data_IF_325912810517
#
_entry.id   IF_325912810517
#
_cell.length_a   1.000
_cell.length_b   1.000
_cell.length_c   1.000
_cell.angle_alpha   90.00
_cell.angle_beta   90.00
_cell.angle_gamma   90.00
#
_symmetry.space_group_name_H-M   'P 1'
#
loop_
_entity.id
_entity.type
_entity.pdbx_description
1 polymer ?
#
# COMPACT_ATOMS: atom_id res chain seq x y z
N UNK A 1 -3.57 22.55 -3.91
CA UNK A 1 -2.14 22.25 -4.16
C UNK A 1 -1.45 21.75 -2.44
N UNK A 2 -1.46 22.26 -1.80
CA UNK A 2 -0.80 22.11 -0.64
C UNK A 2 -1.35 21.00 0.04
N UNK A 3 -2.69 21.01 0.17
CA UNK A 3 -3.05 19.53 0.68
C UNK A 3 -2.75 18.39 0.33
N UNK A 4 -2.86 18.59 -0.92
CA UNK A 4 -2.15 16.92 -1.60
C UNK A 4 -0.81 16.57 -1.65
N UNK A 5 0.30 18.00 -1.31
CA UNK A 5 1.41 18.05 -1.42
C UNK A 5 1.63 17.28 0.61
N UNK A 6 0.69 17.84 1.54
CA UNK A 6 0.57 17.63 2.64
C UNK A 6 0.58 15.67 2.88
N UNK A 7 -0.72 15.48 2.06
CA UNK A 7 -1.40 14.19 2.21
C UNK A 7 0.31 13.34 1.63
N UNK A 8 0.94 13.51 0.82
CA UNK A 8 1.72 12.90 -0.21
C UNK A 8 3.12 12.61 0.56
N UNK A 9 2.97 13.71 1.60
CA UNK A 9 4.56 13.54 2.82
C UNK A 9 3.69 12.63 3.95
N UNK A 10 2.42 12.52 4.03
CA UNK A 10 1.89 11.41 5.16
C UNK A 10 2.01 10.28 4.89
N UNK A 11 2.01 9.92 3.61
CA UNK A 11 1.93 8.94 2.98
C UNK A 11 3.17 8.25 2.77
N UNK A 12 4.23 8.87 2.23
CA UNK A 12 5.79 8.65 2.21
C UNK A 12 6.07 8.43 4.01
N UNK A 13 5.54 9.08 4.27
CA UNK A 13 6.07 8.78 6.45
C UNK A 13 5.46 7.84 7.12
N UNK A 14 4.00 7.62 6.28
CA UNK A 14 3.42 6.27 6.68
C UNK A 14 4.04 4.93 6.34
N UNK A 15 4.88 5.34 4.89
CA UNK A 15 5.25 4.11 4.21
C UNK A 15 7.11 3.96 4.76
N UNK A 16 7.33 5.12 5.18
CA UNK A 16 9.00 4.59 5.79
C UNK A 16 8.68 4.10 7.23
N UNK A 17 8.04 3.97 8.14
CA UNK A 17 7.18 4.00 9.28
C UNK A 17 7.29 2.26 8.99
N UNK A 18 6.35 2.06 8.48
CA UNK A 18 6.00 0.41 8.02
C UNK A 18 7.15 -0.33 7.73
N UNK A 19 8.21 0.39 6.51
CA UNK A 19 9.16 -0.67 5.98
C UNK A 19 10.45 -0.70 6.81
N UNK A 20 10.80 0.17 7.89
CA UNK A 20 11.06 0.12 9.14
C UNK A 20 10.85 -1.06 10.03
N UNK A 21 9.47 -0.99 10.08
CA UNK A 21 9.07 -2.03 10.95
C UNK A 21 8.96 -3.42 10.40
N UNK A 22 8.65 -3.17 9.02
CA UNK A 22 8.68 -4.59 8.57
C UNK A 22 10.23 -5.44 8.73
N UNK A 23 11.38 -4.48 8.20
CA UNK A 23 12.65 -4.83 8.44
C UNK A 23 13.07 -5.49 9.66
N UNK A 24 12.83 -4.96 11.13
CA UNK A 24 12.75 -5.45 12.11
C UNK A 24 12.28 -6.68 12.11
N UNK A 25 10.95 -7.24 11.73
CA UNK A 25 10.45 -8.54 11.88
C UNK A 25 11.22 -9.27 11.20
N UNK A 26 11.76 -9.03 10.08
CA UNK A 26 12.58 -10.09 8.93
C UNK A 26 13.76 -10.29 9.63
N UNK A 27 13.71 -9.82 10.24
CA UNK A 27 15.05 -10.31 11.10
C UNK A 27 15.16 -10.79 12.75
N UNK A 28 13.71 -11.09 12.85
CA UNK A 28 13.26 -12.04 14.28
C UNK A 28 13.08 -12.80 13.95
N UNK A 29 12.33 -13.37 12.91
CA UNK A 29 11.27 -14.38 12.17
C UNK A 29 12.12 -15.14 11.70
N UNK A 30 11.75 -16.73 11.36
CA UNK A 30 12.35 -17.54 10.71
C UNK A 30 11.97 -17.04 8.85
N UNK A 31 12.96 -17.77 8.07
CA UNK A 31 12.68 -17.34 7.12
C UNK A 31 11.05 -17.71 6.09
N UNK A 32 10.74 -19.45 6.73
CA UNK A 32 8.83 -19.26 5.96
C UNK A 32 8.02 -18.50 6.27
N UNK A 33 8.21 -17.98 7.51
CA UNK A 33 7.36 -17.33 8.17
C UNK A 33 7.32 -15.51 7.41
N UNK A 34 8.74 -15.11 7.51
CA UNK A 34 8.87 -13.62 6.37
C UNK A 34 8.70 -13.98 4.74
N UNK A 35 8.69 -14.78 4.52
CA UNK A 35 8.28 -15.43 2.76
C UNK A 35 6.97 -15.02 2.70
N UNK A 36 5.72 -15.20 3.82
CA UNK A 36 4.52 -14.65 3.53
C UNK A 36 4.39 -13.67 3.74
N UNK A 37 5.29 -12.70 4.10
CA UNK A 37 4.77 -11.12 4.36
C UNK A 37 4.06 -10.62 3.33
N UNK A 38 5.16 -10.34 2.24
CA UNK A 38 3.79 -10.14 1.47
C UNK A 38 2.61 -9.92 0.76
N UNK A 39 2.14 -11.56 0.96
CA UNK A 39 0.94 -11.85 0.96
C UNK A 39 0.16 -11.61 1.91
N UNK A 40 0.97 -11.31 2.97
CA UNK A 40 0.04 -10.84 4.14
C UNK A 40 -0.65 -9.74 4.16
N UNK A 41 0.69 -8.91 4.16
CA UNK A 41 0.75 -7.24 4.00
C UNK A 41 -0.39 -7.11 3.16
N UNK A 42 -0.67 -7.42 1.68
CA UNK A 42 -1.28 -7.07 0.88
C UNK A 42 -3.01 -7.45 1.72
N UNK A 43 -3.10 -8.75 1.59
CA UNK A 43 -4.46 -9.20 2.71
C UNK A 43 -4.63 -8.08 3.67
N UNK A 44 -3.95 -7.70 4.78
CA UNK A 44 -4.19 -7.12 5.85
C UNK A 44 -4.74 -5.62 5.24
N UNK A 45 -3.78 -5.22 4.47
CA UNK A 45 -4.39 -3.98 3.46
C UNK A 45 -5.72 -3.70 3.04
N UNK A 46 -5.71 -5.10 1.95
CA UNK A 46 -6.96 -5.17 1.94
C UNK A 46 -8.33 -5.52 2.64
N UNK A 47 -8.48 -6.18 4.15
CA UNK A 47 -9.42 -5.95 4.77
C UNK A 47 -9.59 -5.02 5.30
N UNK A 48 -8.69 -4.16 5.59
CA UNK A 48 -8.67 -2.58 6.00
C UNK A 48 -9.37 -1.37 5.47
N UNK A 49 -8.80 -1.85 3.52
CA UNK A 49 -9.67 -0.73 2.66
C UNK A 49 -11.17 -1.41 2.52
N UNK A 50 -11.36 -2.35 2.66
CA UNK A 50 -12.79 -3.05 3.02
C UNK A 50 -14.21 -2.43 3.77
N UNK A 51 -13.19 -2.76 4.90
CA UNK A 51 -13.90 -1.80 6.30
C UNK A 51 -14.13 -0.53 6.50
N UNK A 52 -13.29 0.28 5.36
CA UNK A 52 -13.38 1.92 5.51
C UNK A 52 -13.84 2.38 4.59
N UNK A 53 -13.09 1.57 3.12
CA UNK A 53 -14.35 2.27 1.94
C UNK A 53 -15.49 1.55 1.26
N UNK A 54 -15.93 0.11 2.29
CA UNK A 54 -16.22 -0.76 1.36
C UNK A 54 -16.12 -1.42 0.24
N UNK A 55 -16.90 -2.74 0.09
CA UNK A 55 -15.95 -4.02 -0.96
C UNK A 55 -16.02 -3.30 -2.67
N UNK A 56 -17.32 -2.81 -2.55
CA UNK A 56 -17.27 -2.02 -4.36
C UNK A 56 -16.62 -1.18 -4.31
N UNK A 57 -15.62 -0.46 -3.87
CA UNK A 57 -14.93 0.84 -3.94
C UNK A 57 -13.73 0.25 -3.75
N UNK A 58 -13.52 -1.13 -2.75
CA UNK A 58 -11.63 -1.15 -2.70
C UNK A 58 -11.34 -2.25 -4.24
N UNK A 59 -12.62 -2.72 -4.63
CA UNK A 59 -12.43 -3.81 -6.00
C UNK A 59 -12.23 -2.75 -7.19
N UNK A 60 -12.89 -1.55 -7.23
CA UNK A 60 -12.81 -0.53 -7.88
C UNK A 60 -10.64 0.15 -7.71
N UNK A 61 -10.39 0.72 -6.89
CA UNK A 61 -9.35 0.86 -6.30
C UNK A 61 -8.32 -0.08 -7.00
N UNK A 62 -8.24 -1.63 -6.34
CA UNK A 62 -7.62 -2.70 -6.67
C UNK A 62 -7.51 -2.66 -7.92
N UNK A 63 -8.58 -2.80 -8.92
CA UNK A 63 -8.24 -3.11 -10.65
C UNK A 63 -7.55 -1.85 -11.12
N UNK A 64 -7.72 -0.17 -10.73
CA UNK A 64 -6.97 0.65 -11.53
C UNK A 64 -5.70 0.34 -10.83
N UNK A 65 -5.33 -0.04 -9.60
CA UNK A 65 -3.85 -0.14 -9.37
C UNK A 65 -3.60 -1.31 -10.18
N UNK A 66 -4.06 -2.31 -10.85
CA UNK A 66 -3.06 -3.65 -11.17
C UNK A 66 -3.05 -2.58 -12.47
N UNK A 67 -3.94 -2.02 -13.16
CA UNK A 67 -4.15 -1.21 -14.58
C UNK A 67 -2.60 -0.40 -14.50
N UNK A 68 -2.51 0.35 -13.39
CA UNK A 68 -0.94 1.06 -13.16
C UNK A 68 0.22 0.20 -13.09
N UNK A 69 0.02 -1.02 -12.66
CA UNK A 69 1.32 -1.89 -13.03
C UNK A 69 1.50 -2.48 -13.73
N UNK A 70 0.54 -3.08 -15.04
CA UNK A 70 0.11 -3.74 -15.92
C UNK A 70 0.58 -2.48 -16.89
N UNK A 71 1.01 -1.39 -16.62
CA UNK A 71 1.43 -0.50 -17.59
C UNK A 71 2.92 -0.26 -17.58
N UNK A 72 3.41 -0.53 -16.19
CA UNK A 72 4.84 -0.35 -15.96
C UNK A 72 5.19 0.64 -15.45
N UNK A 73 4.04 1.82 -15.05
CA UNK A 73 4.77 2.75 -14.11
C UNK A 73 5.43 3.07 -12.52
N UNK A 74 7.14 3.15 -12.60
CA UNK A 74 7.67 3.12 -11.48
C UNK A 74 6.74 3.52 -10.68
N UNK A 75 6.43 2.96 -9.38
CA UNK A 75 6.66 3.49 -8.43
C UNK A 75 7.63 3.25 -6.97
N UNK A 76 7.24 4.15 -6.22
CA UNK A 76 8.27 3.91 -4.91
C UNK A 76 7.78 4.53 -3.72
N UNK A 77 8.20 4.72 -2.15
CA UNK A 77 8.69 5.27 -1.37
C UNK A 77 8.35 6.71 -1.31
N UNK A 78 9.03 7.26 -2.28
CA UNK A 78 8.65 8.80 -2.38
C UNK A 78 7.49 9.08 -3.68
N UNK A 79 7.29 8.08 -4.19
CA UNK A 79 5.95 8.23 -5.01
C UNK A 79 5.14 7.22 -5.42
N UNK A 80 4.61 7.21 -3.78
CA UNK A 80 3.63 6.33 -3.71
C UNK A 80 2.14 6.23 -5.15
N UNK A 81 1.01 5.48 -5.14
CA UNK A 81 0.23 5.49 -6.04
C UNK A 81 -1.12 5.86 -4.55
N UNK A 82 -1.76 7.26 -4.96
CA UNK A 82 -3.12 7.37 -4.11
C UNK A 82 -4.20 6.94 -4.34
N UNK A 83 -4.12 5.57 -3.56
CA UNK A 83 -5.50 4.74 -3.56
C UNK A 83 -7.14 5.61 -3.50
N UNK A 84 -7.04 6.29 -2.82
CA UNK A 84 -8.11 7.06 -2.76
C UNK A 84 -8.73 7.56 -3.85
N UNK A 85 -8.23 8.08 -4.68
CA UNK A 85 -8.36 8.81 -6.03
C UNK A 85 -8.34 7.87 -7.19
N UNK A 86 -8.47 6.71 -7.24
CA UNK A 86 -8.49 5.26 -8.14
C UNK A 86 -9.73 4.90 -8.20
N UNK A 87 -10.69 5.41 -7.21
CA UNK A 87 -12.45 4.76 -7.07
C UNK A 87 -12.97 5.85 -8.33
N UNK A 88 -12.58 6.62 -9.10
CA UNK A 88 -13.94 6.99 -9.55
C UNK A 88 -12.76 6.85 -10.89
#
# INVERSE_FOLDING_TARGET
MINADLDLQKTVKAMELLDTWIARLQEQFAPDIVDRFDNALLNIAVHRLVDEEGAKKTATMLYRLAEIIAEGEERSIENPVELTKLDG
#
